data_IF_430534989060
#
_entry.id   IF_430534989060
#
_cell.length_a   1.000
_cell.length_b   1.000
_cell.length_c   1.000
_cell.angle_alpha   90.00
_cell.angle_beta   90.00
_cell.angle_gamma   90.00
#
_symmetry.space_group_name_H-M   'P 1'
#
loop_
_entity.id
_entity.type
_entity.pdbx_description
1 polymer ?
#
# COMPACT_ATOMS: atom_id res chain seq x y z
N UNK A 1 -17.28 9.68 4.28
CA UNK A 1 -16.64 8.78 3.15
C UNK A 1 -15.30 8.07 3.47
N UNK A 2 -14.61 6.80 3.96
CA UNK A 2 -13.48 6.65 4.52
C UNK A 2 -11.79 6.91 3.56
N UNK A 3 -11.46 7.26 3.96
CA UNK A 3 -10.42 7.88 3.55
C UNK A 3 -8.90 6.79 3.67
N UNK A 4 -8.04 6.28 2.38
CA UNK A 4 -7.07 5.50 2.64
C UNK A 4 -5.99 5.97 2.59
N UNK A 5 -5.30 5.73 3.24
CA UNK A 5 -3.64 6.75 3.40
C UNK A 5 -2.80 5.59 2.90
N UNK A 6 -2.20 6.18 1.86
CA UNK A 6 -1.41 4.88 0.86
C UNK A 6 -0.18 5.16 0.48
N UNK A 7 0.62 4.15 1.10
CA UNK A 7 2.02 4.22 0.52
C UNK A 7 2.70 4.07 -1.09
N UNK A 8 3.43 4.80 -1.90
CA UNK A 8 3.67 4.53 -3.13
C UNK A 8 4.97 4.63 -3.27
N UNK A 9 5.17 3.49 -4.54
CA UNK A 9 7.23 3.48 -4.73
C UNK A 9 7.19 4.95 -4.91
N UNK A 10 7.78 5.74 -4.36
CA UNK A 10 8.05 7.13 -4.67
C UNK A 10 8.96 7.57 -3.72
N UNK A 11 10.34 8.36 -4.27
CA UNK A 11 11.25 8.74 -3.38
C UNK A 11 10.45 10.08 -2.12
N UNK A 12 9.26 9.64 -1.80
CA UNK A 12 8.52 10.99 -0.51
C UNK A 12 8.57 9.95 0.33
N UNK A 13 8.35 10.49 1.55
CA UNK A 13 8.67 10.57 2.81
C UNK A 13 7.37 10.36 3.03
N UNK A 14 5.87 10.05 2.92
CA UNK A 14 4.99 10.11 3.09
C UNK A 14 3.89 9.58 2.51
N UNK A 15 2.60 9.31 2.96
CA UNK A 15 1.49 8.54 2.32
C UNK A 15 0.38 9.72 1.68
N UNK A 16 -0.22 9.35 0.71
CA UNK A 16 -1.47 9.65 -0.43
C UNK A 16 -2.35 9.65 0.31
N UNK A 17 -3.52 10.76 0.29
CA UNK A 17 -4.71 10.41 0.42
C UNK A 17 -5.83 10.13 -0.72
N UNK A 18 -6.44 8.81 -0.08
CA UNK A 18 -7.74 8.53 -1.63
C UNK A 18 -8.62 8.11 -0.75
N UNK A 19 -9.77 8.71 -1.39
CA UNK A 19 -11.24 8.55 -1.51
C UNK A 19 -11.22 6.67 -1.56
N UNK A 20 -12.43 5.76 -0.35
CA UNK A 20 -12.58 4.39 -0.35
C UNK A 20 -14.25 4.73 -0.97
N UNK A 21 -14.72 4.73 -2.47
CA UNK A 21 -16.02 4.12 -2.96
C UNK A 21 -17.49 3.58 -2.17
N UNK A 22 -18.04 4.16 -2.11
CA UNK A 22 -19.03 3.18 -1.40
C UNK A 22 -18.63 1.55 -1.84
N UNK A 23 -19.22 0.86 -0.50
CA UNK A 23 -18.67 -0.68 -0.87
C UNK A 23 -17.93 -1.06 -0.90
N UNK A 24 -16.88 0.08 -1.15
CA UNK A 24 -15.10 -0.63 -1.86
C UNK A 24 -14.60 -0.47 0.46
N UNK A 25 -14.02 -1.49 0.48
CA UNK A 25 -13.56 -2.27 1.98
C UNK A 25 -11.73 -2.22 1.58
N UNK A 26 -10.98 -2.12 2.51
CA UNK A 26 -9.56 -2.34 2.14
C UNK A 26 -9.24 -2.14 3.44
N UNK A 27 -7.86 -3.03 3.81
CA UNK A 27 -7.35 -3.39 5.24
C UNK A 27 -5.84 -2.77 5.14
N UNK A 28 -5.49 -2.24 6.17
CA UNK A 28 -3.72 -1.80 6.13
C UNK A 28 -2.91 -3.41 5.76
N UNK A 29 -2.28 -2.90 4.65
CA UNK A 29 -1.60 -3.85 4.01
C UNK A 29 -1.45 -4.62 3.02
N UNK A 30 -2.74 -4.06 2.05
CA UNK A 30 -3.35 -4.71 1.13
C UNK A 30 -3.46 -3.61 0.17
N UNK A 31 -2.62 -4.30 -1.10
CA UNK A 31 -2.20 -3.64 -2.54
C UNK A 31 -3.79 -2.92 -3.10
N UNK A 32 -3.61 -1.49 -3.21
CA UNK A 32 -4.54 -0.86 -4.27
C UNK A 32 -4.42 -0.40 -5.41
N UNK A 33 -4.82 -0.20 -6.49
CA UNK A 33 -4.64 0.46 -7.53
C UNK A 33 -5.28 1.97 -7.37
N UNK A 34 -4.13 3.44 -7.78
CA UNK A 34 -4.31 4.25 -7.05
C UNK A 34 -4.42 5.29 -8.49
N UNK A 35 -4.80 6.86 -8.85
CA UNK A 35 -4.64 7.47 -9.55
C UNK A 35 -3.45 8.39 -8.87
N UNK A 36 -2.33 8.36 -10.29
CA UNK A 36 -1.33 9.25 -9.79
C UNK A 36 -0.76 10.13 -10.74
N UNK A 37 -0.54 11.73 -10.54
CA UNK A 37 -0.28 12.49 -11.79
C UNK A 37 -1.66 12.77 -12.46
N UNK A 38 -1.25 12.90 -13.95
CA UNK A 38 -1.84 13.21 -14.94
C UNK A 38 -2.64 12.34 -15.50
N UNK A 39 -2.06 11.20 -15.65
CA UNK A 39 -3.00 10.14 -16.81
C UNK A 39 -2.21 9.08 -16.35
N UNK A 40 -1.11 8.56 -15.19
CA UNK A 40 -0.90 7.36 -14.54
C UNK A 40 -1.00 6.75 -13.61
N UNK A 41 -2.09 5.60 -13.49
CA UNK A 41 -2.12 4.69 -12.20
C UNK A 41 -1.21 3.55 -11.91
N UNK A 42 -0.70 3.81 -10.24
CA UNK A 42 -0.39 2.99 -9.84
C UNK A 42 -0.62 2.57 -8.61
N UNK A 43 0.06 1.01 -8.13
CA UNK A 43 -0.26 0.22 -7.14
C UNK A 43 0.70 0.95 -6.08
N UNK A 44 -0.19 1.25 -5.18
CA UNK A 44 0.09 1.46 -3.93
C UNK A 44 0.24 0.27 -2.75
N UNK A 45 0.21 0.84 -1.45
CA UNK A 45 -0.27 -0.40 -0.29
C UNK A 45 -1.05 0.45 0.23
N UNK A 46 -1.74 0.41 1.13
CA UNK A 46 -3.26 1.29 2.41
C UNK A 46 -1.97 0.84 3.36
N UNK A 47 -1.51 2.04 4.35
CA UNK A 47 -0.72 2.16 5.44
C UNK A 47 -2.06 2.07 7.16
N UNK A 48 -3.28 2.67 6.39
CA UNK A 48 -4.12 3.10 7.39
C UNK A 48 -5.25 3.88 6.45
N UNK A 49 -6.33 3.13 7.09
CA UNK A 49 -7.99 3.70 7.04
C UNK A 49 -8.73 4.50 7.94
N UNK A 50 -8.79 5.96 7.87
CA UNK A 50 -9.64 7.15 8.68
C UNK A 50 -10.51 7.83 8.14
N UNK A 51 -11.29 8.41 8.56
CA UNK A 51 -12.20 9.24 8.64
C UNK A 51 -11.80 10.61 8.25
N UNK A 52 -10.48 10.78 8.55
CA UNK A 52 -9.60 12.33 8.56
C UNK A 52 -8.84 12.07 7.12
N UNK A 53 -8.72 13.18 6.82
CA UNK A 53 -7.69 13.76 5.45
C UNK A 53 -6.96 14.95 6.29
N UNK A 54 -5.94 15.63 5.84
CA UNK A 54 -5.75 16.83 6.09
C UNK A 54 -5.94 17.82 4.85
N UNK A 55 -6.44 17.26 3.82
CA UNK A 55 -6.64 17.99 2.82
C UNK A 55 -8.51 17.37 2.38
N UNK A 56 -8.78 18.94 2.08
CA UNK A 56 -10.39 18.31 1.81
C UNK A 56 -10.69 17.36 0.97
N UNK A 57 -12.20 16.83 1.10
CA UNK A 57 -12.46 15.81 0.81
C UNK A 57 -12.64 15.46 -1.02
N UNK A 58 -13.04 16.77 -0.95
CA UNK A 58 -13.64 16.85 -2.64
C UNK A 58 -12.21 17.29 -3.90
N UNK A 59 -11.08 16.79 -2.96
CA UNK A 59 -9.97 17.29 -4.08
C UNK A 59 -9.45 15.79 -4.00
N UNK A 60 -9.62 14.79 -2.87
CA UNK A 60 -9.29 13.90 -3.32
C UNK A 60 -9.62 12.81 -4.32
N UNK A 61 -9.04 12.12 -5.38
CA UNK A 61 -9.03 10.96 -5.57
C UNK A 61 -9.50 9.64 -5.09
N UNK A 62 -10.50 9.14 -6.05
CA UNK A 62 -10.69 7.71 -5.17
C UNK A 62 -10.23 6.54 -5.93
N UNK A 63 -9.71 5.39 -4.92
CA UNK A 63 -9.27 4.27 -5.18
C UNK A 63 -10.11 3.96 -6.67
N UNK A 64 -8.95 2.78 -7.39
CA UNK A 64 -9.65 2.30 -7.98
C UNK A 64 -9.71 1.30 -8.27
N UNK A 65 -9.33 0.48 -7.71
CA UNK A 65 -9.12 -1.15 -7.23
C UNK A 65 -8.69 -1.96 -5.72
N UNK A 66 -8.91 -2.54 -5.54
CA UNK A 66 -8.12 -3.04 -4.59
C UNK A 66 -8.21 -4.90 -4.98
N UNK A 67 -6.69 -4.82 -4.57
CA UNK A 67 -6.13 -6.02 -5.26
C UNK A 67 -5.59 -7.01 -4.69
N UNK A 68 -5.90 -6.64 -3.06
CA UNK A 68 -5.87 -8.16 -2.26
C UNK A 68 -6.75 -7.88 -1.52
N UNK A 69 -7.55 -9.13 -0.93
CA UNK A 69 -9.19 -9.39 -0.24
C UNK A 69 -7.85 -8.89 1.29
N UNK A 70 -6.72 -9.57 1.79
CA UNK A 70 -6.01 -9.64 2.84
C UNK A 70 -4.61 -9.05 2.70
N UNK A 71 -4.53 -8.50 3.90
CA UNK A 71 -2.71 -7.77 3.93
C UNK A 71 -2.18 -9.04 3.26
N UNK A 72 -1.00 -8.35 2.23
CA UNK A 72 0.07 -8.86 1.69
C UNK A 72 1.18 -9.33 2.85
N UNK A 73 1.63 -8.69 3.89
CA UNK A 73 2.47 -8.55 5.04
C UNK A 73 1.53 -9.69 6.18
N UNK A 74 2.23 -10.27 6.42
CA UNK A 74 1.79 -10.90 7.85
C UNK A 74 2.24 -9.87 9.63
N UNK A 75 1.30 -9.73 10.29
CA UNK A 75 1.48 -8.61 11.30
C UNK A 75 2.70 -8.29 12.18
N UNK A 76 3.57 -9.07 12.16
CA UNK A 76 4.81 -9.18 12.72
C UNK A 76 5.34 -8.59 11.43
N UNK A 77 5.80 -8.77 10.47
CA UNK A 77 6.16 -8.17 9.53
C UNK A 77 6.12 -7.18 8.80
N UNK A 78 4.48 -6.84 9.00
CA UNK A 78 4.03 -5.28 8.63
C UNK A 78 4.65 -4.45 10.05
N UNK A 79 4.42 -4.58 11.08
CA UNK A 79 5.40 -3.62 12.65
C UNK A 79 6.64 -3.90 12.23
N UNK A 80 7.51 -4.57 11.58
CA UNK A 80 8.58 -4.20 11.61
C UNK A 80 9.39 -3.22 10.45
N UNK A 81 8.31 -4.08 9.26
CA UNK A 81 8.38 -2.64 8.07
C UNK A 81 8.15 -1.60 8.25
N UNK A 82 7.02 -1.03 9.38
CA UNK A 82 6.69 0.22 9.71
C UNK A 82 7.80 1.03 10.24
N UNK A 83 8.61 0.22 11.47
CA UNK A 83 9.54 0.28 12.32
C UNK A 83 10.23 0.75 11.85
N UNK A 84 10.88 0.37 10.69
CA UNK A 84 12.23 0.02 9.76
C UNK A 84 12.16 1.15 8.80
N UNK A 85 11.58 1.75 8.59
CA UNK A 85 11.31 2.92 7.93
C UNK A 85 10.79 4.20 8.52
N UNK A 86 10.66 4.20 9.83
CA UNK A 86 10.71 5.71 10.41
C UNK A 86 11.82 5.17 11.35
N UNK A 87 12.94 4.19 11.83
CA UNK A 87 13.88 4.04 12.50
C UNK A 87 14.78 4.87 11.68
N UNK A 88 15.06 4.49 10.17
CA UNK A 88 16.32 4.66 9.51
C UNK A 88 15.49 5.84 8.66
N UNK A 89 14.57 6.55 8.90
CA UNK A 89 14.30 7.79 7.56
C UNK A 89 13.56 7.37 6.15
N UNK A 90 13.59 5.63 6.18
CA UNK A 90 13.16 5.79 4.42
C UNK A 90 12.04 5.55 4.38
N UNK A 91 11.55 6.37 3.13
CA UNK A 91 9.96 6.32 2.48
C UNK A 91 9.27 5.20 2.87
N UNK A 92 8.27 5.19 3.25
CA UNK A 92 7.53 3.81 3.36
C UNK A 92 7.43 3.25 2.46
N UNK A 93 6.77 3.93 1.21
CA UNK A 93 6.86 3.25 0.04
C UNK A 93 7.78 2.46 -0.42
N UNK A 94 8.86 2.99 -0.59
CA UNK A 94 10.37 2.29 -1.27
C UNK A 94 10.59 1.10 -0.18
N UNK A 95 10.30 1.33 1.30
CA UNK A 95 10.30 0.16 2.71
C UNK A 95 9.36 -1.47 1.87
N UNK A 96 8.28 -0.79 2.01
CA UNK A 96 7.08 -1.53 1.27
C UNK A 96 7.52 -2.43 0.19
N UNK A 97 7.54 -1.48 -1.08
CA UNK A 97 7.56 -2.44 -2.07
C UNK A 97 8.89 -3.14 -2.35
N UNK A 98 10.16 -2.88 -1.51
CA UNK A 98 11.42 -3.84 -1.52
C UNK A 98 11.22 -4.94 -0.57
N UNK A 99 10.14 -4.84 0.22
CA UNK A 99 9.98 -6.13 0.97
C UNK A 99 8.60 -7.01 0.12
N UNK A 100 8.30 -6.51 -0.70
CA UNK A 100 7.22 -7.34 -1.50
C UNK A 100 8.05 -8.07 -2.58
N UNK A 101 7.82 -9.59 -2.47
CA UNK A 101 7.81 -10.41 -3.73
C UNK A 101 7.43 -10.09 -5.26
N UNK A 102 8.71 -10.12 -5.99
CA UNK A 102 8.28 -9.85 -7.38
C UNK A 102 7.52 -10.27 -7.51
N UNK A 103 7.01 -11.68 -7.81
CA UNK A 103 5.57 -12.40 -7.92
C UNK A 103 4.60 -12.52 -7.11
N UNK A 104 3.71 -11.50 -6.46
CA UNK A 104 2.15 -12.06 -5.98
C UNK A 104 1.29 -11.29 -6.36
N UNK A 105 0.48 -12.58 -7.31
CA UNK A 105 -0.42 -13.30 -7.96
C UNK A 105 -1.69 -12.26 -7.13
N UNK A 106 -3.06 -11.59 -7.55
CA UNK A 106 -3.91 -11.11 -7.25
C UNK A 106 -4.58 -11.88 -6.08
N UNK A 107 -4.92 -12.04 -4.80
CA UNK A 107 -5.39 -13.09 -4.14
C UNK A 107 -4.14 -14.19 -3.57
N UNK A 108 -2.77 -14.24 -3.77
CA UNK A 108 -2.29 -14.92 -3.17
C UNK A 108 -1.65 -14.32 -1.81
N UNK A 109 -2.26 -15.48 -0.77
CA UNK A 109 -1.79 -14.57 0.76
C UNK A 109 -0.93 -15.11 1.12
N UNK A 110 -0.08 -14.38 2.34
CA UNK A 110 1.40 -14.76 2.48
C UNK A 110 0.73 -16.46 3.51
N UNK A 111 1.18 -17.25 2.60
CA UNK A 111 0.79 -18.91 3.27
C UNK A 111 1.01 -20.07 2.50
N UNK A 112 1.32 -19.63 1.01
CA UNK A 112 2.26 -20.62 -0.32
C UNK A 112 3.52 -20.65 -0.07
N UNK A 113 4.44 -21.54 0.21
CA UNK A 113 5.76 -21.30 -0.20
C UNK A 113 6.26 -20.39 -1.60
N UNK A 114 6.14 -18.99 -1.16
CA UNK A 114 7.30 -18.15 -2.04
C UNK A 114 8.32 -18.95 -1.88
N UNK A 115 9.29 -19.85 -2.28
CA UNK A 115 10.47 -19.98 -2.45
C UNK A 115 11.18 -18.85 -2.95
N UNK A 116 11.70 -18.41 -2.41
CA UNK A 116 12.80 -16.86 -2.48
C UNK A 116 13.67 -17.56 -4.06
N UNK A 117 13.46 -17.37 -4.76
CA UNK A 117 14.40 -17.39 -5.97
C UNK A 117 14.89 -16.27 -6.24
N UNK A 118 16.36 -16.12 -4.95
CA UNK A 118 17.54 -15.18 -4.84
C UNK A 118 17.81 -15.29 -5.95
N UNK A 119 17.16 -14.50 -6.96
CA UNK A 119 17.93 -13.90 -8.09
C UNK A 119 19.27 -13.15 -7.95
N UNK A 120 20.60 -13.51 -7.42
CA UNK A 120 21.49 -13.01 -7.68
C UNK A 120 21.74 -12.22 -8.95
N UNK A 121 21.87 -11.33 -8.90
CA UNK A 121 22.36 -10.50 -9.54
C UNK A 121 24.29 -10.15 -9.54
#
# INVERSE_FOLDING_TARGET
MPVAHVALPVPLPRTFDYLLPEGMTVKAGCRVRVPFGKQQERIGVVVSVSDVSELPLNELKAVVEVLDVEPVFTHSVWRLLLWAADYYHHPIGDVLFHALPIFTAPGAACGERADVVLVCH
#
